data_IF_576139161398
#
_entry.id   IF_576139161398
#
_cell.length_a   1.000
_cell.length_b   1.000
_cell.length_c   1.000
_cell.angle_alpha   90.00
_cell.angle_beta   90.00
_cell.angle_gamma   90.00
#
_symmetry.space_group_name_H-M   'P 1'
#
loop_
_entity.id
_entity.type
_entity.pdbx_description
1 polymer ?
#
# COMPACT_ATOMS: atom_id res chain seq x y z
N UNK A 1 4.07 -25.18 -15.42
CA UNK A 1 3.56 -24.86 -13.99
C UNK A 1 2.33 -24.61 -13.59
N UNK A 2 2.10 -25.81 -13.12
CA UNK A 2 0.51 -26.06 -12.72
C UNK A 2 0.49 -24.92 -11.40
N UNK A 3 -0.96 -24.30 -11.59
CA UNK A 3 -1.54 -23.18 -10.50
C UNK A 3 -2.24 -24.36 -9.39
N UNK A 4 -2.08 -24.04 -8.26
CA UNK A 4 -2.42 -24.58 -6.73
C UNK A 4 -3.93 -24.84 -6.84
N UNK A 5 -4.50 -25.84 -6.51
CA UNK A 5 -5.97 -25.72 -6.54
C UNK A 5 -6.41 -25.00 -5.46
N UNK A 6 -7.56 -23.91 -5.87
CA UNK A 6 -8.07 -23.45 -5.75
C UNK A 6 -9.08 -23.29 -3.97
N UNK A 7 -8.57 -22.58 -2.73
CA UNK A 7 -9.58 -21.65 -2.31
C UNK A 7 -9.03 -20.22 -2.11
N UNK A 8 -9.81 -19.52 -2.61
CA UNK A 8 -9.32 -17.89 -3.42
C UNK A 8 -7.93 -17.71 -3.83
N UNK A 9 -7.84 -17.49 -5.15
CA UNK A 9 -6.64 -17.78 -6.18
C UNK A 9 -5.38 -16.63 -5.22
N UNK A 10 -5.26 -16.36 -4.47
CA UNK A 10 -4.53 -14.98 -3.83
C UNK A 10 -3.75 -15.24 -2.57
N UNK A 11 -4.93 -16.25 -1.49
CA UNK A 11 -4.47 -16.77 -0.69
C UNK A 11 -2.98 -17.23 -0.19
N UNK A 12 -2.23 -16.53 0.74
CA UNK A 12 -0.81 -17.11 1.07
C UNK A 12 0.21 -16.53 -0.42
N UNK A 13 -0.58 -15.11 -1.15
CA UNK A 13 0.64 -14.75 -1.62
C UNK A 13 0.41 -13.41 -2.15
N UNK A 14 1.76 -12.32 -2.23
CA UNK A 14 1.80 -11.18 -2.31
C UNK A 14 2.68 -10.83 -3.35
N UNK A 15 2.51 -9.41 -3.20
CA UNK A 15 3.25 -8.55 -4.93
C UNK A 15 5.01 -8.43 -3.80
N UNK A 16 5.48 -8.03 -5.44
CA UNK A 16 6.93 -8.24 -5.48
C UNK A 16 7.13 -6.73 -4.46
N UNK A 17 6.50 -5.50 -4.24
CA UNK A 17 6.79 -4.72 -3.28
C UNK A 17 6.75 -4.85 -1.85
N UNK A 18 5.25 -5.69 -1.94
CA UNK A 18 5.12 -6.32 -0.27
C UNK A 18 6.26 -7.03 0.16
N UNK A 19 6.87 -8.02 -0.57
CA UNK A 19 7.95 -8.82 -0.71
C UNK A 19 9.25 -8.51 0.08
N UNK A 20 9.57 -7.17 -0.91
CA UNK A 20 10.66 -6.52 -0.66
C UNK A 20 10.65 -5.68 0.86
N UNK A 21 9.64 -5.19 1.21
CA UNK A 21 8.93 -4.50 2.38
C UNK A 21 9.39 -5.26 3.77
N UNK A 22 9.01 -6.98 3.06
CA UNK A 22 8.96 -7.83 4.29
C UNK A 22 10.56 -8.44 4.37
N UNK A 23 10.89 -8.47 3.53
CA UNK A 23 12.43 -8.57 3.57
C UNK A 23 13.60 -7.74 3.81
N UNK A 24 13.22 -6.38 3.83
CA UNK A 24 14.38 -5.35 4.19
C UNK A 24 15.14 -5.18 2.59
N UNK A 25 14.56 -6.03 1.60
CA UNK A 25 15.57 -5.40 0.73
C UNK A 25 15.10 -5.01 -0.80
N UNK A 26 15.25 -4.61 -1.65
CA UNK A 26 15.08 -3.86 -2.91
C UNK A 26 14.04 -4.98 -3.86
N UNK A 27 13.06 -4.10 -4.74
CA UNK A 27 12.25 -5.13 -5.41
C UNK A 27 12.88 -5.73 -6.67
N UNK A 28 14.35 -5.29 -7.02
CA UNK A 28 15.37 -5.69 -7.78
C UNK A 28 16.01 -7.14 -7.35
N UNK A 29 16.39 -6.81 -6.23
CA UNK A 29 16.67 -7.89 -5.19
C UNK A 29 15.93 -9.16 -5.05
N UNK A 30 14.60 -8.90 -4.89
CA UNK A 30 13.31 -9.96 -4.82
C UNK A 30 13.14 -10.27 -5.94
N UNK A 31 13.27 -9.41 -7.09
CA UNK A 31 13.14 -10.02 -8.43
C UNK A 31 14.37 -11.25 -8.86
N UNK A 32 16.03 -11.20 -8.37
CA UNK A 32 16.52 -11.93 -8.24
C UNK A 32 16.37 -13.17 -7.61
N UNK A 33 15.90 -13.02 -6.15
CA UNK A 33 15.78 -14.27 -5.63
C UNK A 33 14.67 -15.24 -6.33
N UNK A 34 13.77 -14.44 -6.55
CA UNK A 34 12.11 -15.75 -7.29
C UNK A 34 13.54 -16.18 -8.91
N UNK A 35 14.14 -15.81 -9.47
CA UNK A 35 15.11 -15.98 -10.60
C UNK A 35 15.99 -17.16 -10.44
N UNK A 36 16.42 -17.07 -8.67
CA UNK A 36 17.56 -18.11 -8.60
C UNK A 36 16.72 -19.36 -7.87
N UNK A 37 15.61 -18.82 -7.77
CA UNK A 37 14.38 -20.02 -7.19
C UNK A 37 14.83 -19.78 -5.38
N UNK A 38 14.86 -19.20 -5.45
CA UNK A 38 15.12 -18.76 -3.56
C UNK A 38 13.83 -18.49 -2.90
N UNK A 39 12.83 -17.53 -3.76
CA UNK A 39 11.86 -16.89 -3.15
C UNK A 39 10.38 -18.44 -4.63
N UNK A 40 9.78 -19.11 -4.11
CA UNK A 40 8.59 -19.09 -4.84
C UNK A 40 7.91 -17.70 -5.37
N UNK A 41 7.52 -18.04 -6.79
CA UNK A 41 6.98 -17.40 -7.47
C UNK A 41 5.99 -17.53 -8.46
N UNK A 42 4.53 -17.23 -8.86
CA UNK A 42 4.16 -17.21 -10.25
C UNK A 42 3.38 -16.05 -10.73
N UNK A 43 3.40 -15.83 -12.30
CA UNK A 43 3.36 -14.62 -13.15
C UNK A 43 1.42 -14.90 -12.93
N UNK A 44 0.72 -14.03 -12.60
CA UNK A 44 -0.47 -13.27 -13.04
C UNK A 44 -0.63 -13.42 -14.54
N UNK A 45 -2.10 -13.41 -15.53
CA UNK A 45 -2.08 -13.17 -16.95
C UNK A 45 -1.21 -12.42 -17.23
N UNK A 46 -1.32 -11.05 -16.49
CA UNK A 46 -1.10 -9.63 -16.85
C UNK A 46 0.08 -9.65 -16.46
N UNK A 47 1.25 -10.41 -16.27
CA UNK A 47 2.67 -10.54 -16.13
C UNK A 47 3.33 -10.16 -14.69
N UNK A 48 2.38 -9.72 -13.78
CA UNK A 48 2.36 -9.21 -12.35
C UNK A 48 2.64 -10.74 -11.89
N UNK A 49 3.95 -10.66 -10.67
CA UNK A 49 4.66 -11.47 -10.18
C UNK A 49 3.83 -11.85 -8.62
N UNK A 50 3.93 -13.23 -8.44
CA UNK A 50 3.16 -13.14 -6.87
C UNK A 50 3.87 -14.03 -6.41
N UNK A 51 4.35 -13.97 -5.22
CA UNK A 51 5.24 -14.27 -4.26
C UNK A 51 4.45 -15.41 -3.29
N UNK A 52 4.82 -16.24 -3.35
CA UNK A 52 4.42 -16.82 -1.75
C UNK A 52 4.99 -16.00 -0.59
N UNK A 53 3.86 -15.85 0.42
CA UNK A 53 3.99 -16.05 1.66
C UNK A 53 5.22 -16.80 2.72
N UNK A 54 4.73 -17.87 2.31
CA UNK A 54 5.43 -19.34 2.79
C UNK A 54 6.77 -18.89 2.69
N UNK A 55 6.97 -18.95 1.06
CA UNK A 55 8.95 -19.24 1.08
C UNK A 55 8.72 -17.72 1.27
N UNK A 56 8.61 -16.64 1.68
CA UNK A 56 9.49 -15.61 2.29
C UNK A 56 9.83 -15.41 3.68
N UNK A 57 9.20 -16.41 4.28
CA UNK A 57 9.32 -16.64 5.86
C UNK A 57 10.16 -17.68 6.09
N UNK A 58 10.29 -18.65 5.05
CA UNK A 58 11.14 -20.18 5.34
C UNK A 58 12.75 -19.13 4.44
N UNK A 59 12.83 -18.33 3.65
CA UNK A 59 13.94 -17.60 3.21
C UNK A 59 14.57 -16.97 4.37
N UNK A 60 13.46 -15.71 5.12
CA UNK A 60 13.88 -15.41 6.55
C UNK A 60 14.59 -16.00 8.08
N UNK A 61 14.17 -17.23 7.75
CA UNK A 61 14.25 -18.78 8.74
C UNK A 61 16.00 -18.55 8.04
N UNK A 62 15.76 -19.21 7.63
CA UNK A 62 17.28 -19.85 6.56
C UNK A 62 18.75 -18.59 6.72
N UNK A 63 18.29 -17.69 6.86
CA UNK A 63 18.88 -16.47 6.57
C UNK A 63 18.84 -15.74 7.58
N UNK A 64 18.62 -16.04 9.01
CA UNK A 64 18.08 -15.34 10.29
C UNK A 64 17.85 -13.99 10.05
N UNK A 65 17.20 -13.74 9.10
CA UNK A 65 16.84 -11.90 8.79
C UNK A 65 15.33 -12.14 9.71
N UNK A 66 15.55 -11.02 10.68
CA UNK A 66 14.13 -11.09 11.31
C UNK A 66 13.67 -10.18 10.82
N UNK A 67 11.86 -10.74 10.57
CA UNK A 67 11.02 -10.21 9.89
C UNK A 67 10.75 -9.32 10.22
N UNK A 68 10.95 -7.81 9.19
CA UNK A 68 10.61 -6.37 8.91
C UNK A 68 9.47 -6.07 9.42
N UNK A 69 8.63 -7.41 9.52
CA UNK A 69 6.97 -7.63 9.87
C UNK A 69 7.23 -7.79 11.74
N UNK A 70 8.36 -7.68 12.40
CA UNK A 70 8.81 -8.05 13.80
C UNK A 70 8.97 -6.56 14.46
N UNK A 71 9.13 -5.70 13.33
CA UNK A 71 9.82 -4.45 13.63
C UNK A 71 8.53 -3.59 13.21
N UNK A 72 7.18 -4.40 13.00
CA UNK A 72 5.90 -3.03 13.08
C UNK A 72 5.12 -3.45 14.29
N UNK A 73 5.80 -2.82 15.13
CA UNK A 73 4.78 -2.14 16.36
C UNK A 73 3.70 -1.77 15.56
N UNK A 74 2.85 -2.37 16.94
CA UNK A 74 1.13 -2.27 16.80
C UNK A 74 0.68 -0.33 16.63
N UNK A 75 2.23 0.34 16.71
CA UNK A 75 2.28 1.93 16.73
C UNK A 75 2.41 2.40 15.71
N UNK A 76 3.16 1.93 14.53
CA UNK A 76 3.19 2.58 12.38
C UNK A 76 1.76 2.69 12.64
N UNK A 77 1.80 3.39 11.42
CA UNK A 77 0.73 3.98 10.97
C UNK A 77 0.98 3.24 8.91
N UNK A 78 0.14 2.25 8.87
CA UNK A 78 0.06 1.27 7.49
C UNK A 78 -0.44 2.15 6.57
N UNK A 79 0.70 2.75 5.73
CA UNK A 79 0.38 3.88 4.74
C UNK A 79 0.84 2.95 3.27
N UNK A 80 -0.66 3.01 2.04
CA UNK A 80 -0.89 1.91 0.99
C UNK A 80 -0.42 3.39 0.11
N UNK A 81 0.55 3.31 -0.96
CA UNK A 81 0.37 4.61 -1.88
C UNK A 81 -0.13 4.45 -3.33
N UNK A 82 -0.66 4.66 -4.03
CA UNK A 82 -0.97 4.17 -5.42
C UNK A 82 -0.36 5.51 -6.36
N UNK A 83 0.54 5.25 -7.23
CA UNK A 83 1.16 6.46 -7.68
C UNK A 83 1.66 5.91 -9.37
N UNK A 84 1.59 6.33 -10.14
CA UNK A 84 2.48 6.06 -11.81
C UNK A 84 3.76 6.18 -11.91
N UNK A 85 3.88 7.49 -11.27
CA UNK A 85 4.93 8.39 -11.69
C UNK A 85 6.02 8.38 -10.75
N UNK A 86 7.19 7.24 -11.16
CA UNK A 86 8.01 7.01 -10.48
C UNK A 86 8.65 8.36 -9.12
N UNK A 87 8.63 9.56 -10.03
CA UNK A 87 9.61 10.40 -9.61
C UNK A 87 8.68 11.31 -8.32
N UNK A 88 7.36 11.17 -9.03
CA UNK A 88 6.51 11.47 -7.32
C UNK A 88 6.54 10.17 -6.33
N UNK A 89 6.82 8.89 -6.64
CA UNK A 89 6.19 8.49 -5.45
C UNK A 89 7.86 7.85 -4.60
N UNK A 90 9.38 8.91 -5.23
CA UNK A 90 10.37 8.99 -4.53
C UNK A 90 10.34 10.03 -4.13
N UNK A 91 9.51 11.01 -4.39
CA UNK A 91 9.25 12.52 -3.52
C UNK A 91 8.44 11.99 -2.43
N UNK A 92 7.74 11.09 -2.90
CA UNK A 92 6.75 10.64 -1.50
C UNK A 92 7.75 9.91 -0.09
N UNK A 93 8.51 8.84 -0.42
CA UNK A 93 9.22 8.59 0.04
C UNK A 93 10.31 9.28 0.86
N UNK A 94 11.13 10.01 0.30
CA UNK A 94 11.83 11.19 0.50
C UNK A 94 11.32 11.53 1.90
N UNK A 95 10.22 12.35 1.23
CA UNK A 95 9.90 13.21 2.89
C UNK A 95 9.17 12.00 4.07
N UNK A 96 8.64 11.07 3.19
CA UNK A 96 7.88 10.24 4.78
C UNK A 96 9.50 9.92 5.41
N UNK A 97 10.78 9.72 4.98
CA UNK A 97 12.27 9.29 5.43
C UNK A 97 11.94 10.52 6.48
N UNK A 98 12.25 11.72 5.96
CA UNK A 98 12.65 12.89 6.84
C UNK A 98 11.60 13.75 7.99
N UNK A 99 10.32 12.47 7.55
CA UNK A 99 9.23 13.14 8.96
C UNK A 99 9.84 12.94 10.53
N UNK A 100 10.41 11.47 10.34
CA UNK A 100 10.46 10.61 10.77
C UNK A 100 9.44 10.15 12.00
N UNK A 101 7.71 10.17 11.18
CA UNK A 101 6.89 9.59 11.74
C UNK A 101 7.05 8.27 11.63
N UNK A 102 6.74 7.72 11.95
CA UNK A 102 6.18 6.32 12.76
C UNK A 102 5.17 5.45 11.44
N UNK A 103 5.35 6.28 10.10
CA UNK A 103 4.52 5.31 8.99
C UNK A 103 5.63 4.44 8.33
N UNK A 104 4.41 3.50 7.83
CA UNK A 104 5.02 1.80 7.05
C UNK A 104 4.52 2.16 5.71
N UNK A 105 5.15 3.15 5.21
CA UNK A 105 4.58 2.62 3.98
C UNK A 105 4.98 1.99 2.81
N UNK A 106 4.10 1.73 1.87
CA UNK A 106 4.02 0.84 0.90
C UNK A 106 3.43 1.75 -0.60
N UNK A 107 4.52 1.66 -1.08
CA UNK A 107 5.01 2.32 -2.80
C UNK A 107 4.40 1.18 -3.88
N UNK A 108 3.03 1.58 -4.72
CA UNK A 108 2.56 1.00 -5.65
C UNK A 108 2.67 1.92 -7.01
N UNK A 109 3.09 1.08 -8.10
CA UNK A 109 2.88 2.05 -9.39
C UNK A 109 1.45 1.69 -10.27
N UNK A 110 0.71 0.30 -9.87
CA UNK A 110 -0.59 -0.09 -10.17
C UNK A 110 -1.81 -0.36 -9.35
N UNK A 111 -2.67 0.25 -9.40
CA UNK A 111 -3.79 0.12 -8.36
C UNK A 111 -4.34 -1.57 -8.78
N UNK A 112 -4.12 -1.99 -9.26
CA UNK A 112 -4.56 -3.90 -9.80
C UNK A 112 -3.29 -4.64 -9.06
N UNK A 113 -2.23 -4.26 -8.60
CA UNK A 113 -1.70 -4.95 -7.87
C UNK A 113 -1.48 -4.15 -6.21
N UNK A 114 -2.00 -3.01 -5.91
CA UNK A 114 -2.19 -2.60 -4.83
C UNK A 114 -3.48 -3.28 -4.19
N UNK A 115 -4.86 -3.18 -4.98
CA UNK A 115 -5.70 -4.13 -4.43
C UNK A 115 -5.62 -5.75 -4.07
N UNK A 116 -4.80 -5.97 -4.72
CA UNK A 116 -4.14 -7.57 -4.25
C UNK A 116 -3.43 -8.07 -3.26
N UNK A 117 -2.67 -6.82 -2.87
CA UNK A 117 -1.91 -7.14 -1.58
C UNK A 117 -2.68 -6.45 -0.57
N UNK A 118 -3.96 -5.61 -0.80
CA UNK A 118 -4.20 -4.89 0.51
C UNK A 118 -5.33 -5.77 1.46
N UNK A 119 -5.39 -7.14 1.38
CA UNK A 119 -5.88 -8.07 2.35
C UNK A 119 -4.71 -8.20 3.38
N UNK A 120 -3.74 -8.48 2.52
CA UNK A 120 -2.62 -8.57 3.43
C UNK A 120 -1.89 -7.55 4.21
N UNK A 121 -2.04 -6.43 3.39
CA UNK A 121 -1.06 -5.14 4.08
C UNK A 121 -2.48 -4.33 5.24
N UNK A 122 -3.42 -4.49 4.78
CA UNK A 122 -4.71 -4.43 5.83
C UNK A 122 -3.78 -2.62 5.95
N UNK A 123 -4.06 -1.50 5.09
CA UNK A 123 -3.95 -0.25 4.79
C UNK A 123 -4.47 0.26 5.84
N UNK A 124 -4.22 1.48 6.31
CA UNK A 124 -4.94 2.43 7.37
C UNK A 124 -5.49 3.57 7.03
N UNK A 125 -4.31 4.04 5.63
CA UNK A 125 -4.41 5.20 4.92
C UNK A 125 -4.23 4.76 3.42
N UNK A 126 -4.83 5.47 2.43
CA UNK A 126 -4.39 5.25 1.05
C UNK A 126 -4.04 6.31 0.73
N UNK A 127 -2.73 6.68 -0.22
CA UNK A 127 -2.62 7.94 -1.11
C UNK A 127 -2.91 7.17 -2.23
N UNK A 128 -3.98 7.61 -3.20
CA UNK A 128 -3.61 7.72 -4.56
C UNK A 128 -4.05 8.32 -5.66
N UNK A 129 -3.22 8.42 -7.19
CA UNK A 129 -3.60 9.26 -8.54
C UNK A 129 -4.85 9.04 -8.74
N UNK A 130 -5.48 9.45 -9.50
CA UNK A 130 -7.10 9.29 -10.00
C UNK A 130 -6.67 9.13 -11.75
N UNK A 131 -5.51 9.61 -11.97
CA UNK A 131 -4.87 9.51 -13.47
C UNK A 131 -3.74 8.60 -13.48
N UNK A 132 -4.35 7.24 -13.54
CA UNK A 132 -3.30 5.99 -13.93
C UNK A 132 -3.31 5.72 -15.20
N UNK A 133 -2.28 5.22 -15.67
CA UNK A 133 -2.50 3.82 -17.35
C UNK A 133 -3.60 2.69 -16.86
N UNK A 134 -4.15 2.14 -17.93
CA UNK A 134 -4.66 1.25 -17.59
C UNK A 134 -5.67 1.31 -16.26
N UNK A 135 -6.16 1.88 -16.00
CA UNK A 135 -6.78 2.18 -14.18
C UNK A 135 -7.50 3.25 -14.03
N UNK A 136 -9.03 3.50 -14.25
CA UNK A 136 -9.49 4.76 -13.85
C UNK A 136 -9.66 4.93 -12.21
N UNK A 137 -9.14 6.03 -11.98
CA UNK A 137 -8.81 5.84 -10.32
C UNK A 137 -10.21 6.17 -9.40
N UNK A 138 -11.77 6.22 -10.48
CA UNK A 138 -12.34 6.88 -9.97
C UNK A 138 -13.29 5.53 -9.60
N UNK A 139 -13.02 4.35 -10.42
CA UNK A 139 -13.43 2.83 -10.63
C UNK A 139 -12.53 2.60 -9.51
N UNK A 140 -11.35 2.69 -9.26
CA UNK A 140 -10.51 2.32 -8.63
C UNK A 140 -11.22 2.11 -6.91
N UNK A 141 -11.67 3.76 -6.53
CA UNK A 141 -12.07 3.92 -5.36
C UNK A 141 -13.96 3.11 -5.29
N UNK A 142 -14.50 3.25 -6.43
CA UNK A 142 -15.88 3.19 -6.22
C UNK A 142 -15.51 1.08 -6.13
N UNK A 143 -15.09 0.80 -6.62
CA UNK A 143 -14.31 -0.68 -6.06
C UNK A 143 -13.85 -1.20 -5.01
N UNK A 144 -13.15 -0.10 -4.25
CA UNK A 144 -12.85 0.01 -2.63
C UNK A 144 -13.78 0.29 -1.64
N UNK A 145 -14.71 1.39 -2.15
CA UNK A 145 -15.89 1.46 -1.84
C UNK A 145 -17.51 0.55 -0.89
N UNK A 146 -17.26 -0.38 -2.12
CA UNK A 146 -17.90 -1.34 -2.30
C UNK A 146 -17.56 -2.76 -1.24
N UNK A 147 -15.99 -2.50 -0.19
CA UNK A 147 -15.40 -3.49 0.41
C UNK A 147 -15.74 -3.26 1.56
N UNK A 148 -15.47 -3.57 2.88
CA UNK A 148 -15.61 -3.47 4.28
C UNK A 148 -14.50 -2.21 5.21
N UNK A 149 -13.37 -2.80 4.37
CA UNK A 149 -12.21 -2.34 4.50
C UNK A 149 -12.34 -1.16 4.22
N UNK A 150 -13.09 -0.33 3.26
CA UNK A 150 -12.70 0.83 2.93
C UNK A 150 -13.45 2.10 4.30
N UNK A 151 -14.52 1.49 4.91
CA UNK A 151 -14.91 2.10 6.25
C UNK A 151 -14.00 2.37 6.96
N UNK A 152 -12.51 1.75 7.48
CA UNK A 152 -11.98 1.77 8.34
C UNK A 152 -10.40 2.38 7.96
N UNK A 153 -10.91 2.65 6.07
CA UNK A 153 -9.43 3.10 5.52
C UNK A 153 -9.68 4.87 4.95
N UNK A 154 -8.29 5.36 5.86
CA UNK A 154 -8.27 7.05 5.76
C UNK A 154 -7.80 7.20 4.11
N UNK A 155 -8.98 7.82 3.15
CA UNK A 155 -8.13 7.95 2.04
C UNK A 155 -7.93 9.20 1.30
N UNK A 156 -6.68 9.76 0.84
CA UNK A 156 -6.41 10.95 0.06
C UNK A 156 -5.61 10.57 -1.42
N UNK A 157 -6.83 11.62 -2.15
CA UNK A 157 -6.60 11.59 -3.14
C UNK A 157 -6.06 12.78 -3.54
N UNK A 158 -4.65 12.42 -4.30
CA UNK A 158 -3.72 13.25 -4.95
C UNK A 158 -3.82 13.45 -6.22
N UNK A 159 -4.37 14.53 -7.02
CA UNK A 159 -4.49 14.78 -8.61
C UNK A 159 -4.27 16.75 -9.30
N UNK A 160 -3.87 16.14 -10.19
CA UNK A 160 -3.78 17.21 -10.63
C UNK A 160 -4.92 17.94 -11.77
N UNK A 161 -6.21 17.10 -11.27
CA UNK A 161 -7.52 17.74 -11.75
C UNK A 161 -8.05 18.84 -10.81
N UNK A 162 -8.95 19.75 -11.46
CA UNK A 162 -9.56 20.77 -10.61
C UNK A 162 -11.18 20.22 -9.77
N UNK A 163 -11.10 20.50 -8.54
CA UNK A 163 -12.43 20.02 -8.18
C UNK A 163 -13.73 20.27 -9.16
N UNK A 164 -13.67 20.57 -10.16
CA UNK A 164 -14.78 20.71 -10.47
C UNK A 164 -14.68 19.30 -11.94
N UNK A 165 -13.51 19.88 -12.24
CA UNK A 165 -13.81 18.08 -13.20
C UNK A 165 -13.46 17.08 -12.17
N UNK A 166 -13.04 16.94 -11.24
CA UNK A 166 -13.51 15.95 -10.25
C UNK A 166 -15.06 15.53 -9.75
N UNK A 167 -15.97 16.82 -9.74
CA UNK A 167 -17.17 16.77 -9.85
C UNK A 167 -18.06 16.08 -11.05
N UNK A 168 -17.43 16.92 -12.36
CA UNK A 168 -18.02 16.26 -13.38
C UNK A 168 -17.97 15.19 -13.87
N UNK A 169 -17.34 14.41 -13.03
CA UNK A 169 -16.98 13.07 -13.41
C UNK A 169 -17.70 12.19 -12.62
N UNK A 170 -18.69 12.54 -11.67
CA UNK A 170 -19.12 11.89 -10.65
C UNK A 170 -18.83 12.21 -9.00
N UNK A 171 -18.08 13.02 -8.86
CA UNK A 171 -17.00 13.48 -7.36
C UNK A 171 -16.50 12.50 -6.80
N UNK A 172 -16.09 12.26 -5.63
CA UNK A 172 -15.29 11.46 -4.93
C UNK A 172 -16.21 10.59 -3.85
N UNK A 173 -15.94 9.66 -3.37
CA UNK A 173 -16.69 8.79 -2.28
C UNK A 173 -16.74 9.92 -1.16
N UNK A 174 -18.04 9.62 0.17
CA UNK A 174 -17.44 10.73 1.01
C UNK A 174 -16.68 10.15 1.78
N UNK A 175 -15.98 11.18 2.41
CA UNK A 175 -14.89 11.19 3.42
C UNK A 175 -13.57 10.79 2.77
N UNK A 176 -13.59 11.01 1.29
CA UNK A 176 -12.40 11.17 0.71
C UNK A 176 -11.55 12.34 0.90
N UNK A 177 -10.85 12.65 0.87
CA UNK A 177 -9.72 14.09 1.06
C UNK A 177 -8.83 14.18 -0.48
N UNK A 178 -8.97 15.55 -1.09
CA UNK A 178 -8.56 15.66 -2.50
C UNK A 178 -7.45 16.18 -1.87
N UNK A 179 -6.39 15.99 -2.41
CA UNK A 179 -4.99 16.42 -2.82
C UNK A 179 -4.39 16.96 -3.67
N UNK A 180 -4.62 18.64 -4.47
CA UNK A 180 -4.40 18.79 -5.80
C UNK A 180 -2.86 19.16 -5.84
N UNK A 181 -2.44 18.25 -7.15
CA UNK A 181 -1.13 18.71 -7.08
C UNK A 181 -0.64 20.02 -7.90
N UNK A 182 0.27 20.69 -7.48
CA UNK A 182 1.40 20.22 -6.80
C UNK A 182 1.49 19.61 -5.55
N UNK A 183 1.64 18.70 -4.90
CA UNK A 183 1.28 18.13 -3.66
C UNK A 183 1.78 19.14 -2.49
N UNK A 184 1.24 19.19 -1.53
CA UNK A 184 1.28 20.42 -0.21
C UNK A 184 1.89 19.51 0.39
N UNK A 185 3.15 19.17 0.65
CA UNK A 185 4.10 18.18 1.87
C UNK A 185 3.22 18.46 3.35
N UNK A 186 3.27 19.54 3.86
CA UNK A 186 3.12 20.24 4.90
C UNK A 186 2.09 19.74 5.14
N UNK A 187 0.58 20.04 4.32
CA UNK A 187 -0.68 19.24 4.71
C UNK A 187 -0.87 18.09 5.07
N UNK A 188 -0.06 17.14 4.10
CA UNK A 188 0.15 15.80 3.69
C UNK A 188 1.13 15.57 5.50
N UNK A 189 1.96 16.06 5.90
CA UNK A 189 2.40 16.07 7.20
C UNK A 189 1.36 16.15 8.08
N UNK A 190 0.57 16.77 8.20
CA UNK A 190 -0.45 17.37 9.24
C UNK A 190 -1.23 16.48 9.61
N UNK A 191 -1.50 15.72 8.02
CA UNK A 191 -2.87 14.94 7.88
C UNK A 191 -2.01 13.81 8.58
N UNK A 192 -1.16 13.17 8.49
CA UNK A 192 -0.35 12.24 9.30
C UNK A 192 -0.17 11.68 10.89
N UNK A 193 0.08 13.03 11.50
CA UNK A 193 0.11 13.59 12.50
C UNK A 193 -0.96 13.65 13.27
N UNK A 194 -2.17 14.45 12.53
CA UNK A 194 -3.35 14.09 13.22
C UNK A 194 -3.89 12.82 13.18
N UNK A 195 -3.92 12.02 12.32
CA UNK A 195 -4.48 10.70 12.44
C UNK A 195 -3.99 10.09 13.69
N UNK A 196 -2.45 9.91 13.81
CA UNK A 196 -1.35 9.22 15.02
C UNK A 196 -1.71 9.66 15.83
N UNK A 197 -2.42 11.21 16.24
CA UNK A 197 -2.82 11.48 17.68
C UNK A 197 -3.96 11.24 17.87
N UNK A 198 -5.12 11.17 17.11
CA UNK A 198 -6.43 10.63 16.99
C UNK A 198 -5.95 9.06 17.72
N UNK A 199 -5.32 8.78 16.74
CA UNK A 199 -5.00 6.87 17.25
C UNK A 199 -4.46 6.72 18.69
N UNK A 200 -3.59 7.59 19.39
CA UNK A 200 -2.78 7.57 20.73
C UNK A 200 -3.90 7.78 21.75
N UNK A 201 -4.66 8.85 21.18
CA UNK A 201 -6.03 9.08 22.00
C UNK A 201 -6.97 7.95 22.11
N UNK A 202 -7.46 7.08 21.16
CA UNK A 202 -8.43 5.86 21.61
C UNK A 202 -7.41 4.80 22.37
N UNK A 203 -6.20 4.09 22.17
CA UNK A 203 -5.65 3.35 22.68
C UNK A 203 -5.90 3.54 24.66
N UNK A 204 -5.65 4.96 24.80
CA UNK A 204 -5.98 5.22 26.06
C UNK A 204 -6.64 4.86 26.31
N UNK A 205 -7.59 5.62 26.00
CA UNK A 205 -9.12 5.04 26.22
C UNK A 205 -9.62 3.88 26.33
N UNK A 206 -9.10 2.83 25.88
CA UNK A 206 -9.41 1.47 25.54
C UNK A 206 -8.46 0.56 26.53
N UNK A 207 -7.32 1.28 27.39
CA UNK A 207 -6.41 0.82 28.64
C UNK A 207 -7.41 0.73 29.65
N UNK A 208 -8.14 1.83 29.92
CA UNK A 208 -8.60 2.52 31.08
C UNK A 208 -10.08 1.72 30.74
N UNK A 209 -10.81 1.07 30.00
CA UNK A 209 -12.03 0.38 30.36
C UNK A 209 -11.77 -0.96 30.21
#
# INVERSE_FOLDING_TARGET
MNMPPSKEPYDGYCGTSYAAKMLGISVGTVQGLVEKNDLKAWKTQGGHRRISLQSIQDYQRRHNLTPASMMQGEDRLRVLVVEDDENTRLMLQANFDQWGLPLDAVMYSSAMEALLDMPSLQPQVLLTDLKMPNVDGFEFLKTLSTHNLFSSLAVVVMTGMSAEEVRAKGGLPDGVQMLQKPIDMDWLHGFFDALMSVRQINRRSRQVA
#
